data_IF_345799214492
#
_entry.id   IF_345799214492
#
_cell.length_a   1.000
_cell.length_b   1.000
_cell.length_c   1.000
_cell.angle_alpha   90.00
_cell.angle_beta   90.00
_cell.angle_gamma   90.00
#
_symmetry.space_group_name_H-M   'P 1'
#
loop_
_entity.id
_entity.type
_entity.pdbx_description
1 polymer ?
#
# COMPACT_ATOMS: atom_id res chain seq x y z
N UNK A 1 -10.23 51.53 -73.06
CA UNK A 1 -10.44 52.00 -71.54
C UNK A 1 -10.41 50.47 -70.65
N UNK A 2 -9.63 50.42 -69.47
CA UNK A 2 -9.05 51.40 -68.97
C UNK A 2 -8.58 50.48 -67.75
N UNK A 3 -6.98 50.32 -67.56
CA UNK A 3 -5.93 50.05 -66.60
C UNK A 3 -6.78 48.76 -65.44
N UNK A 4 -6.03 47.59 -65.18
CA UNK A 4 -4.86 47.49 -64.14
C UNK A 4 -4.07 46.17 -63.88
N UNK A 5 -3.13 46.20 -64.78
CA UNK A 5 -1.72 45.93 -63.73
C UNK A 5 -1.18 45.06 -62.48
N UNK A 6 -0.33 43.91 -62.81
CA UNK A 6 0.74 43.54 -61.17
C UNK A 6 -0.08 42.94 -60.27
N UNK A 7 0.45 42.62 -59.75
CA UNK A 7 1.87 41.46 -59.82
C UNK A 7 1.87 40.66 -58.23
N UNK A 8 2.64 39.35 -58.69
CA UNK A 8 3.39 38.94 -57.45
C UNK A 8 2.66 37.11 -57.13
N UNK A 9 3.22 36.38 -57.42
CA UNK A 9 3.36 34.96 -56.61
C UNK A 9 4.63 35.50 -56.01
N UNK A 10 4.65 35.14 -54.40
CA UNK A 10 5.37 34.30 -53.59
C UNK A 10 5.17 34.40 -52.21
N UNK A 11 4.51 33.66 -51.37
CA UNK A 11 4.50 33.77 -49.64
C UNK A 11 3.97 32.15 -49.91
N UNK A 12 4.29 30.78 -49.10
CA UNK A 12 5.31 31.32 -48.42
C UNK A 12 5.51 29.46 -48.16
N UNK A 13 7.11 29.36 -48.36
CA UNK A 13 7.87 27.87 -48.17
C UNK A 13 8.07 27.88 -46.72
N UNK A 14 7.50 27.84 -45.54
CA UNK A 14 8.35 27.88 -44.08
C UNK A 14 7.25 26.98 -42.85
N UNK A 15 6.97 25.71 -42.95
CA UNK A 15 6.53 24.86 -42.25
C UNK A 15 7.22 23.47 -41.74
N UNK A 16 8.61 23.76 -41.86
CA UNK A 16 9.44 22.46 -41.63
C UNK A 16 10.57 22.67 -40.76
N UNK A 17 10.16 22.68 -39.14
CA UNK A 17 10.94 22.36 -37.80
C UNK A 17 10.44 23.11 -36.56
N UNK A 18 9.59 22.65 -36.10
CA UNK A 18 9.17 22.36 -34.88
C UNK A 18 10.22 21.50 -33.98
N UNK A 19 10.67 21.82 -33.15
CA UNK A 19 11.55 20.67 -32.12
C UNK A 19 10.41 20.44 -31.23
N UNK A 20 10.42 19.27 -31.20
CA UNK A 20 9.38 18.18 -30.48
C UNK A 20 10.10 18.20 -29.41
N UNK A 21 10.36 18.89 -28.18
CA UNK A 21 10.85 19.09 -27.00
C UNK A 21 10.38 17.88 -26.28
N UNK A 22 11.19 17.29 -26.28
CA UNK A 22 11.06 15.57 -24.98
C UNK A 22 11.13 16.62 -24.16
N UNK A 23 9.56 17.12 -23.51
CA UNK A 23 9.62 16.69 -22.13
C UNK A 23 10.03 15.45 -21.17
N UNK A 24 11.27 15.60 -20.86
CA UNK A 24 11.27 14.79 -19.61
C UNK A 24 10.42 15.10 -18.57
N UNK A 25 9.48 14.40 -18.41
CA UNK A 25 8.82 14.49 -16.92
C UNK A 25 9.95 14.09 -16.22
N UNK A 26 10.43 14.90 -15.74
CA UNK A 26 11.26 15.15 -14.02
C UNK A 26 9.99 14.25 -12.90
N UNK A 27 10.54 12.72 -12.26
CA UNK A 27 9.40 12.61 -11.46
C UNK A 27 9.19 13.90 -10.28
N UNK A 28 7.43 14.41 -10.54
CA UNK A 28 7.25 15.28 -9.75
C UNK A 28 7.35 13.99 -8.36
N UNK A 29 7.82 13.80 -7.16
CA UNK A 29 7.98 14.03 -6.04
C UNK A 29 7.19 14.85 -5.49
N UNK A 30 5.49 14.73 -5.84
CA UNK A 30 4.63 15.55 -5.29
C UNK A 30 4.86 15.35 -3.16
N UNK A 31 5.43 16.71 -2.72
CA UNK A 31 5.93 16.32 -1.52
C UNK A 31 4.47 16.16 -0.61
N UNK A 32 3.76 15.91 -0.85
CA UNK A 32 2.10 15.64 -0.10
C UNK A 32 2.18 14.85 0.21
N UNK A 33 2.35 13.32 -0.06
CA UNK A 33 2.33 12.01 0.22
C UNK A 33 3.65 11.70 0.98
N UNK A 34 3.49 12.55 1.69
CA UNK A 34 4.68 11.72 3.37
C UNK A 34 4.13 10.40 3.91
N UNK A 35 3.64 9.68 3.13
CA UNK A 35 3.19 8.02 3.74
C UNK A 35 4.20 7.43 4.26
N UNK A 36 4.22 6.20 5.06
CA UNK A 36 5.18 5.64 5.23
C UNK A 36 6.28 4.97 3.89
N UNK A 37 7.18 5.32 4.28
CA UNK A 37 8.71 5.16 3.24
C UNK A 37 8.09 3.52 2.72
N UNK A 38 7.83 3.29 1.21
CA UNK A 38 7.14 2.14 0.38
C UNK A 38 8.34 1.52 0.48
N UNK A 39 8.36 0.18 0.66
CA UNK A 39 9.64 -0.75 0.48
C UNK A 39 9.42 -1.15 -0.82
N UNK A 40 10.96 -1.02 -0.95
CA UNK A 40 11.38 -1.72 -2.47
C UNK A 40 11.38 -3.37 -2.52
N UNK A 41 10.50 -3.96 -3.32
CA UNK A 41 10.55 -5.25 -3.19
C UNK A 41 11.84 -5.84 -4.54
N UNK A 42 12.54 -6.16 -3.57
CA UNK A 42 13.76 -7.13 -4.62
C UNK A 42 13.39 -8.70 -4.98
N UNK A 43 13.23 -8.81 -6.17
CA UNK A 43 12.89 -10.32 -6.78
C UNK A 43 14.41 -11.09 -6.44
N UNK A 44 14.31 -11.80 -5.03
CA UNK A 44 15.51 -12.81 -5.06
C UNK A 44 15.01 -14.32 -5.67
N UNK A 45 16.07 -14.73 -6.61
CA UNK A 45 15.94 -16.43 -6.88
C UNK A 45 15.88 -16.88 -5.89
N UNK A 46 16.74 -17.13 -4.80
CA UNK A 46 16.80 -18.13 -3.66
C UNK A 46 15.76 -17.75 -2.82
N UNK A 47 15.20 -16.65 -2.30
CA UNK A 47 13.96 -16.14 -2.02
C UNK A 47 12.67 -17.15 -2.91
N UNK A 48 12.44 -17.25 -4.07
CA UNK A 48 11.78 -17.89 -4.54
C UNK A 48 12.03 -19.12 -4.78
N UNK A 49 12.71 -19.51 -4.51
CA UNK A 49 13.32 -20.99 -4.84
C UNK A 49 12.94 -22.18 -3.54
N UNK A 50 13.29 -20.72 -2.03
CA UNK A 50 12.61 -21.79 -0.61
C UNK A 50 11.16 -21.34 -0.64
N UNK A 51 10.30 -21.17 -1.34
CA UNK A 51 9.08 -21.05 -1.28
C UNK A 51 8.04 -21.88 -2.28
N UNK A 52 8.86 -21.81 -3.63
CA UNK A 52 8.27 -23.13 -4.17
C UNK A 52 7.38 -23.71 -3.87
N UNK A 53 7.80 -24.88 -2.64
CA UNK A 53 6.90 -25.94 -2.48
C UNK A 53 5.60 -25.71 -1.83
N UNK A 54 5.20 -24.20 -1.27
CA UNK A 54 4.30 -23.77 -0.95
C UNK A 54 2.77 -23.50 -2.07
N UNK A 55 3.98 -22.70 -3.62
CA UNK A 55 2.92 -22.65 -4.52
C UNK A 55 2.94 -24.25 -5.22
N UNK A 56 3.44 -24.83 -5.41
CA UNK A 56 3.36 -26.44 -5.57
C UNK A 56 1.91 -27.31 -4.97
N UNK A 57 2.18 -26.93 -3.22
CA UNK A 57 0.58 -27.24 -2.63
C UNK A 57 -0.32 -26.33 -2.86
N UNK A 58 -0.46 -25.26 -3.39
CA UNK A 58 -1.96 -24.54 -3.44
C UNK A 58 -2.22 -24.92 -4.71
N UNK A 59 -1.12 -25.47 -5.84
CA UNK A 59 -1.59 -25.88 -6.89
C UNK A 59 -2.20 -27.38 -6.90
N UNK A 60 -1.71 -28.07 -6.41
CA UNK A 60 -2.39 -29.40 -6.22
C UNK A 60 -3.69 -29.39 -5.37
N UNK A 61 -3.71 -28.38 -4.59
CA UNK A 61 -4.93 -28.37 -3.85
C UNK A 61 -6.26 -27.60 -4.76
N UNK A 62 -5.71 -26.69 -5.48
CA UNK A 62 -6.69 -25.83 -5.81
C UNK A 62 -7.12 -26.17 -7.35
N UNK A 63 -5.99 -26.30 -8.13
CA UNK A 63 -5.64 -27.14 -9.37
C UNK A 63 -5.34 -25.78 -10.33
N UNK A 64 -4.75 -26.52 -11.47
CA UNK A 64 -4.80 -25.14 -12.43
C UNK A 64 -3.13 -24.59 -12.62
N UNK A 65 -2.84 -23.61 -12.96
CA UNK A 65 -1.41 -22.93 -13.32
C UNK A 65 -1.52 -21.59 -12.53
N UNK A 66 0.00 -21.56 -11.70
CA UNK A 66 0.04 -20.45 -10.64
C UNK A 66 1.39 -19.93 -10.69
N UNK A 67 1.49 -18.96 -10.71
CA UNK A 67 2.87 -17.76 -10.44
C UNK A 67 2.64 -17.03 -9.22
N UNK A 68 3.75 -17.29 -8.50
CA UNK A 68 4.08 -16.34 -7.11
C UNK A 68 5.01 -15.61 -7.57
N UNK A 69 5.23 -14.35 -6.61
CA UNK A 69 6.60 -13.72 -6.48
C UNK A 69 6.05 -13.04 -4.98
N UNK A 70 7.57 -14.23 -4.33
CA UNK A 70 7.76 -14.03 -2.79
C UNK A 70 8.57 -12.74 -2.42
N UNK A 71 8.22 -12.23 -0.78
CA UNK A 71 8.55 -11.15 -0.52
C UNK A 71 9.87 -11.73 0.71
N UNK A 72 10.99 -11.74 0.76
CA UNK A 72 12.21 -12.38 1.81
C UNK A 72 11.42 -11.95 2.91
N UNK A 73 11.52 -10.86 2.88
CA UNK A 73 11.25 -9.94 4.47
C UNK A 73 9.84 -10.53 5.42
N UNK A 74 9.20 -10.48 4.61
CA UNK A 74 7.64 -11.02 5.33
C UNK A 74 7.58 -12.49 5.41
N UNK A 75 8.44 -13.20 4.57
CA UNK A 75 7.83 -14.55 3.96
C UNK A 75 6.64 -14.59 3.60
N UNK A 76 5.86 -13.89 2.68
CA UNK A 76 4.22 -14.14 2.13
C UNK A 76 4.38 -13.63 0.67
N UNK A 77 3.35 -14.40 -0.26
CA UNK A 77 3.53 -14.13 -1.68
C UNK A 77 3.33 -12.32 -1.91
N UNK A 78 3.75 -11.68 -2.00
CA UNK A 78 3.56 -10.22 -2.91
C UNK A 78 2.30 -10.88 -3.43
N UNK A 79 2.58 -11.15 -3.99
CA UNK A 79 1.73 -11.45 -5.53
C UNK A 79 1.64 -12.79 -6.50
N UNK A 80 0.11 -13.63 -5.93
CA UNK A 80 0.00 -15.17 -7.04
C UNK A 80 -1.13 -14.84 -7.75
N UNK A 81 -0.81 -15.38 -9.16
CA UNK A 81 -1.77 -14.86 -10.19
C UNK A 81 -1.97 -16.53 -10.71
N UNK A 82 -3.15 -16.55 -11.35
CA UNK A 82 -3.21 -17.79 -12.67
C UNK A 82 -4.45 -17.93 -12.94
N UNK A 83 -4.87 -19.17 -13.37
CA UNK A 83 -6.08 -19.42 -14.17
C UNK A 83 -7.54 -19.20 -13.61
N UNK A 84 -7.13 -19.73 -12.00
CA UNK A 84 -7.55 -19.09 -10.90
C UNK A 84 -9.02 -19.40 -10.48
N UNK A 85 -9.83 -19.86 -9.31
CA UNK A 85 -10.47 -20.23 -8.35
C UNK A 85 -11.86 -20.14 -8.49
N UNK A 86 -12.64 -20.75 -9.20
CA UNK A 86 -14.19 -21.00 -9.40
C UNK A 86 -14.82 -20.67 -7.75
N UNK A 87 -15.48 -18.97 -7.49
CA UNK A 87 -16.62 -18.78 -6.60
C UNK A 87 -17.95 -18.71 -7.17
N UNK A 88 -18.48 -19.63 -6.40
CA UNK A 88 -20.20 -19.72 -6.77
C UNK A 88 -20.57 -17.97 -6.82
N UNK A 89 -21.24 -18.09 -7.59
CA UNK A 89 -21.94 -16.70 -8.35
C UNK A 89 -23.08 -16.15 -6.91
N UNK A 90 -23.70 -17.41 -6.65
CA UNK A 90 -24.31 -16.95 -5.22
C UNK A 90 -23.14 -15.88 -4.29
N UNK A 91 -22.15 -16.57 -4.10
CA UNK A 91 -21.34 -15.86 -2.99
C UNK A 91 -20.92 -14.37 -3.81
N UNK A 92 -20.60 -13.91 -5.17
CA UNK A 92 -20.02 -12.72 -5.64
C UNK A 92 -21.18 -12.05 -5.75
N UNK A 93 -22.30 -12.65 -5.80
CA UNK A 93 -23.94 -11.46 -5.47
C UNK A 93 -23.81 -10.66 -4.67
N UNK A 94 -23.22 -11.24 -3.39
CA UNK A 94 -22.82 -10.20 -2.03
C UNK A 94 -22.08 -9.99 -2.01
N UNK A 95 -21.73 -8.76 -1.24
CA UNK A 95 -20.06 -8.11 -0.92
C UNK A 95 -19.94 -8.71 0.49
N UNK A 96 -21.08 -8.61 1.52
CA UNK A 96 -20.97 -9.28 2.82
C UNK A 96 -20.83 -11.33 2.47
N UNK A 97 -20.98 -11.98 1.83
CA UNK A 97 -20.82 -12.92 1.24
C UNK A 97 -18.88 -13.43 0.76
N UNK A 98 -19.36 -12.49 0.19
CA UNK A 98 -17.70 -12.39 -0.77
C UNK A 98 -16.79 -12.42 0.49
N UNK A 99 -16.96 -11.18 1.19
CA UNK A 99 -16.05 -10.98 2.37
C UNK A 99 -15.97 -11.91 3.44
N UNK A 100 -16.94 -12.72 3.73
CA UNK A 100 -17.22 -14.43 4.25
C UNK A 100 -16.43 -15.05 3.96
N UNK A 101 -16.45 -15.51 2.35
CA UNK A 101 -15.45 -16.31 1.77
C UNK A 101 -14.43 -16.05 1.70
N UNK A 102 -13.41 -14.77 1.58
CA UNK A 102 -12.52 -14.62 1.47
C UNK A 102 -11.66 -14.68 3.07
N UNK A 103 -12.35 -14.31 3.48
CA UNK A 103 -11.89 -14.80 5.22
C UNK A 103 -11.84 -15.82 5.74
N UNK A 104 -12.70 -16.98 4.80
CA UNK A 104 -12.39 -18.71 5.15
C UNK A 104 -11.15 -18.79 4.19
N UNK A 105 -11.23 -18.23 3.12
CA UNK A 105 -10.22 -18.25 2.30
C UNK A 105 -8.59 -18.32 2.96
N UNK A 106 -8.80 -17.28 3.61
CA UNK A 106 -7.00 -16.93 4.64
C UNK A 106 -6.87 -17.85 5.44
N UNK A 107 -7.99 -17.90 6.21
CA UNK A 107 -8.00 -19.40 7.32
C UNK A 107 -7.37 -20.42 7.25
N UNK A 108 -7.61 -21.15 5.37
CA UNK A 108 -7.51 -22.19 5.04
C UNK A 108 -6.39 -22.08 4.75
N UNK A 109 -5.52 -21.53 4.50
CA UNK A 109 -4.18 -21.30 3.83
C UNK A 109 -3.13 -20.37 5.02
N UNK A 110 -2.77 -20.92 5.96
CA UNK A 110 -1.92 -20.44 6.96
C UNK A 110 -0.66 -20.37 6.54
N UNK A 111 -0.51 -21.30 5.81
CA UNK A 111 1.28 -20.68 5.41
C UNK A 111 1.69 -19.65 4.54
N UNK A 112 0.73 -19.40 3.71
CA UNK A 112 0.53 -18.34 2.47
C UNK A 112 0.39 -17.06 3.09
N UNK A 113 -0.43 -16.93 3.36
CA UNK A 113 -1.26 -15.68 4.76
C UNK A 113 -0.45 -15.13 5.57
N UNK A 114 0.04 -15.96 6.80
CA UNK A 114 0.94 -15.94 7.72
C UNK A 114 -0.10 -14.77 8.70
N UNK A 115 -1.47 -15.10 8.73
CA UNK A 115 -2.14 -13.87 9.36
C UNK A 115 -3.50 -14.93 9.69
N UNK A 116 -4.28 -14.75 10.80
CA UNK A 116 -5.45 -14.99 10.87
C UNK A 116 -7.02 -13.92 10.22
N UNK A 117 -7.86 -14.43 10.25
CA UNK A 117 -8.81 -13.65 9.23
C UNK A 117 -9.42 -12.74 10.62
N UNK A 118 -9.26 -13.09 11.46
CA UNK A 118 -9.83 -12.40 12.48
C UNK A 118 -8.72 -11.29 12.80
N UNK A 119 -7.60 -11.45 12.76
CA UNK A 119 -6.70 -9.98 12.74
C UNK A 119 -6.34 -9.35 11.27
N UNK A 120 -7.53 -9.47 10.38
CA UNK A 120 -7.60 -8.78 9.54
C UNK A 120 -9.49 -7.89 9.15
N UNK A 121 -9.08 -6.45 8.96
CA UNK A 121 -10.10 -5.36 8.69
C UNK A 121 -10.41 -5.12 7.48
N UNK A 122 -11.38 -5.14 6.75
CA UNK A 122 -12.07 -5.13 5.36
C UNK A 122 -11.61 -3.31 5.20
N UNK A 123 -10.95 -3.17 4.20
CA UNK A 123 -10.41 -1.53 3.66
C UNK A 123 -11.32 -1.21 2.86
N UNK A 124 -11.27 -2.33 1.57
CA UNK A 124 -11.66 -1.50 0.70
C UNK A 124 -12.75 -3.01 0.04
N UNK A 125 -14.03 -2.68 -0.55
CA UNK A 125 -14.46 -3.97 -1.51
C UNK A 125 -15.36 -2.99 -2.76
N UNK A 126 -15.13 -2.98 -3.93
CA UNK A 126 -15.28 -2.78 -5.38
C UNK A 126 -15.28 -3.55 -6.42
N UNK A 127 -16.76 -2.99 -7.22
CA UNK A 127 -16.61 -3.67 -8.65
C UNK A 127 -16.66 -2.87 -9.92
N UNK A 128 -15.55 -3.01 -10.31
CA UNK A 128 -15.32 -2.07 -11.57
C UNK A 128 -14.64 -3.46 -12.88
N UNK A 129 -15.37 -2.63 -14.21
CA UNK A 129 -14.79 -3.60 -14.61
C UNK A 129 -14.65 -4.95 -15.39
N UNK A 130 -15.77 -5.16 -14.56
CA UNK A 130 -15.99 -7.20 -14.23
C UNK A 130 -14.75 -7.69 -13.23
N UNK A 131 -14.01 -6.65 -12.78
CA UNK A 131 -13.43 -7.30 -11.29
C UNK A 131 -13.56 -6.97 -10.48
N UNK A 132 -13.75 -7.84 -9.27
CA UNK A 132 -13.65 -7.06 -8.10
C UNK A 132 -12.60 -7.31 -7.76
N UNK A 133 -12.26 -5.87 -6.65
CA UNK A 133 -10.77 -5.09 -5.94
C UNK A 133 -11.67 -6.09 -4.73
N UNK A 134 -11.06 -6.02 -3.58
CA UNK A 134 -11.19 -6.68 -1.83
C UNK A 134 -9.75 -6.45 -1.57
N UNK A 135 -9.41 -5.35 -0.64
CA UNK A 135 -8.29 -5.37 0.48
C UNK A 135 -8.48 -5.71 1.85
N UNK A 136 -7.95 -6.26 2.58
CA UNK A 136 -8.10 -6.15 3.89
C UNK A 136 -6.60 -5.23 4.74
N UNK A 137 -6.72 -4.43 5.63
CA UNK A 137 -5.28 -4.46 6.51
C UNK A 137 -5.11 -5.23 7.48
N UNK A 138 -3.92 -5.70 8.01
CA UNK A 138 -3.75 -6.58 9.48
C UNK A 138 -3.95 -5.40 10.77
N UNK A 139 -4.76 -5.92 11.75
CA UNK A 139 -4.91 -5.22 12.82
C UNK A 139 -4.60 -6.14 13.63
N UNK A 140 -3.97 -5.66 15.41
CA UNK A 140 -3.50 -6.86 16.28
C UNK A 140 -4.03 -6.17 17.60
N UNK A 141 -5.06 -6.66 18.05
CA UNK A 141 -5.99 -6.13 19.22
C UNK A 141 -6.82 -4.62 19.20
N UNK A 142 -7.26 -4.53 17.44
CA UNK A 142 -7.52 -3.34 17.26
C UNK A 142 -6.67 -2.84 16.91
N UNK A 143 -5.50 -2.49 17.02
CA UNK A 143 -4.38 -1.52 16.56
C UNK A 143 -4.26 -1.97 14.90
N UNK A 144 -4.33 -0.64 13.84
CA UNK A 144 -3.89 -1.27 12.69
C UNK A 144 -2.14 -1.29 12.31
N UNK A 145 -1.87 -2.21 12.05
CA UNK A 145 -0.87 -2.79 11.61
C UNK A 145 -0.61 -1.57 9.90
N UNK A 146 0.43 -1.02 9.79
CA UNK A 146 0.71 0.14 8.81
C UNK A 146 1.22 -0.44 7.91
N UNK A 147 1.09 -0.22 6.42
CA UNK A 147 1.69 -0.65 5.08
C UNK A 147 1.46 -2.41 5.03
N UNK A 148 0.33 -3.07 5.62
CA UNK A 148 0.09 -4.13 5.74
C UNK A 148 -0.88 -4.27 4.93
N UNK A 149 -1.26 -5.19 4.00
CA UNK A 149 -2.74 -5.68 2.96
C UNK A 149 -2.56 -7.23 2.33
N UNK A 150 -3.95 -7.81 2.77
CA UNK A 150 -4.40 -8.40 1.97
C UNK A 150 -5.01 -8.32 0.93
N UNK A 151 -4.67 -8.78 -0.26
CA UNK A 151 -5.55 -8.07 -1.45
C UNK A 151 -6.21 -9.12 -2.16
N UNK A 152 -7.17 -9.27 -2.84
CA UNK A 152 -7.84 -10.16 -3.97
C UNK A 152 -8.22 -9.23 -5.17
N UNK A 153 -8.81 -10.27 -6.43
CA UNK A 153 -8.55 -9.67 -7.56
C UNK A 153 -9.44 -11.21 -8.11
N UNK A 154 -11.09 -10.89 -8.54
CA UNK A 154 -12.05 -11.75 -9.01
C UNK A 154 -12.50 -11.18 -10.29
N UNK A 155 -12.44 -11.85 -11.39
CA UNK A 155 -12.58 -11.71 -12.26
C UNK A 155 -13.57 -12.81 -13.31
N UNK A 156 -14.95 -12.55 -13.34
CA UNK A 156 -15.74 -13.43 -13.76
C UNK A 156 -16.08 -14.83 -12.73
N UNK A 157 -15.95 -14.40 -11.32
CA UNK A 157 -16.54 -15.51 -10.19
C UNK A 157 -15.49 -16.16 -10.20
N UNK A 158 -14.16 -15.96 -10.40
CA UNK A 158 -13.06 -16.44 -10.70
C UNK A 158 -11.95 -15.77 -9.68
N UNK A 159 -11.07 -16.33 -8.81
CA UNK A 159 -10.38 -15.48 -7.84
C UNK A 159 -8.76 -15.55 -8.72
N UNK A 160 -8.64 -14.80 -9.33
CA UNK A 160 -7.66 -14.66 -10.37
C UNK A 160 -6.12 -14.35 -10.15
N UNK A 161 -5.64 -13.14 -8.60
CA UNK A 161 -4.73 -12.80 -7.85
C UNK A 161 -5.39 -12.69 -6.78
N UNK A 162 -4.40 -12.97 -5.85
CA UNK A 162 -4.26 -12.48 -4.33
C UNK A 162 -2.61 -11.96 -4.30
N UNK A 163 -2.68 -11.15 -3.03
CA UNK A 163 -1.48 -11.34 -2.71
C UNK A 163 -1.33 -10.36 -1.17
N UNK A 164 -0.28 -10.86 -0.43
CA UNK A 164 -0.34 -10.75 1.07
C UNK A 164 1.10 -9.72 1.56
N UNK A 165 0.67 -9.01 2.44
CA UNK A 165 2.05 -8.19 2.78
C UNK A 165 1.62 -7.88 4.34
N UNK A 166 1.90 -8.75 5.53
CA UNK A 166 1.46 -9.11 6.39
C UNK A 166 2.69 -8.87 7.25
N UNK A 167 2.79 -8.80 8.70
CA UNK A 167 4.08 -8.83 9.41
C UNK A 167 3.72 -9.56 10.70
N UNK A 168 4.94 -10.33 10.76
CA UNK A 168 4.90 -11.34 12.25
C UNK A 168 6.59 -11.15 12.48
N UNK A 169 6.87 -11.51 13.91
CA UNK A 169 5.80 -11.88 15.05
C UNK A 169 5.40 -10.48 15.06
N UNK A 170 3.82 -10.38 16.47
CA UNK A 170 3.63 -9.55 16.31
C UNK A 170 4.06 -8.83 18.02
N UNK A 171 3.81 -8.06 18.06
CA UNK A 171 4.71 -7.12 19.87
C UNK A 171 4.00 -7.60 20.90
N UNK A 172 3.95 -8.50 21.72
CA UNK A 172 3.39 -8.98 22.98
C UNK A 172 2.85 -8.04 24.15
N UNK A 173 3.54 -6.74 24.26
CA UNK A 173 2.93 -5.43 24.70
C UNK A 173 2.89 -4.41 23.95
N UNK A 174 1.73 -4.08 23.79
CA UNK A 174 0.56 -3.37 23.53
C UNK A 174 0.58 -1.88 24.39
N UNK A 175 0.62 -1.72 25.68
CA UNK A 175 0.67 -1.26 26.40
C UNK A 175 1.69 0.49 26.11
N UNK A 176 1.28 1.50 25.84
CA UNK A 176 2.11 3.06 25.31
C UNK A 176 2.87 3.38 27.33
N UNK A 177 4.22 3.12 27.06
CA UNK A 177 5.10 3.88 28.33
C UNK A 177 5.24 5.12 28.02
N UNK A 178 4.84 5.41 26.93
CA UNK A 178 4.78 7.21 26.12
C UNK A 178 3.42 7.86 26.35
N UNK A 179 2.98 8.56 27.00
CA UNK A 179 1.73 9.08 26.50
C UNK A 179 1.33 9.76 25.36
N UNK A 180 -0.11 10.09 24.67
CA UNK A 180 0.17 10.59 23.35
C UNK A 180 0.50 12.17 23.87
N UNK A 181 0.57 12.50 24.58
CA UNK A 181 0.70 14.24 24.93
C UNK A 181 2.59 14.31 24.52
N UNK A 182 2.98 12.86 25.51
CA UNK A 182 4.38 13.32 25.25
C UNK A 182 4.72 13.18 24.14
N UNK A 183 4.22 12.41 23.18
CA UNK A 183 4.83 12.25 21.74
C UNK A 183 3.73 13.18 21.24
N UNK A 184 3.18 13.78 21.58
CA UNK A 184 2.57 15.08 21.01
C UNK A 184 4.15 16.35 21.02
N UNK A 185 4.44 16.27 22.26
CA UNK A 185 5.21 17.21 22.79
C UNK A 185 6.80 17.15 21.94
N UNK A 186 7.11 15.68 21.70
CA UNK A 186 8.24 15.12 21.06
C UNK A 186 8.55 15.47 19.76
N UNK A 187 6.67 15.21 18.75
CA UNK A 187 6.99 15.84 17.30
C UNK A 187 6.92 17.21 17.23
N UNK A 188 6.09 18.14 18.39
CA UNK A 188 6.46 19.59 17.86
C UNK A 188 7.45 20.21 18.27
N UNK A 189 8.42 19.55 19.23
CA UNK A 189 9.89 20.13 19.36
C UNK A 189 10.26 19.84 17.93
N UNK A 190 10.29 19.06 17.25
CA UNK A 190 11.29 18.29 16.11
C UNK A 190 10.71 19.33 14.82
N UNK A 191 9.53 19.57 14.77
CA UNK A 191 9.14 20.14 13.41
C UNK A 191 9.15 21.99 13.97
N UNK A 192 9.56 22.51 15.16
CA UNK A 192 9.51 23.52 15.40
C UNK A 192 8.38 24.38 15.28
N UNK A 193 7.20 23.72 16.29
CA UNK A 193 5.87 24.56 16.26
C UNK A 193 5.66 25.34 16.50
N UNK A 194 5.08 26.21 16.23
CA UNK A 194 4.25 27.34 16.87
C UNK A 194 2.73 27.40 17.36
N UNK A 195 2.79 27.44 17.98
CA UNK A 195 1.35 26.70 19.09
C UNK A 195 -0.09 27.80 18.29
N UNK A 196 0.64 29.17 18.31
CA UNK A 196 -0.24 30.66 17.29
C UNK A 196 -0.84 30.11 16.45
N UNK A 197 -0.23 29.46 14.97
CA UNK A 197 -0.18 29.24 13.70
C UNK A 197 -0.39 27.92 13.36
N UNK A 198 0.21 27.14 14.01
CA UNK A 198 0.42 25.87 13.14
C UNK A 198 -0.57 24.86 14.34
N UNK A 199 -1.43 23.61 13.85
CA UNK A 199 -2.63 23.17 14.33
C UNK A 199 -2.01 21.17 14.00
N UNK A 200 -2.83 20.65 15.26
CA UNK A 200 -2.16 19.51 15.68
C UNK A 200 -3.59 18.86 14.81
N UNK A 201 -3.81 18.25 13.54
CA UNK A 201 -4.89 17.69 12.73
C UNK A 201 -5.54 16.35 13.35
N UNK A 202 -4.38 15.23 13.85
CA UNK A 202 -4.65 14.38 14.31
C UNK A 202 -4.27 14.42 15.74
N UNK A 203 -4.63 13.73 16.79
CA UNK A 203 -4.31 14.32 18.10
C UNK A 203 -3.30 12.79 18.40
N UNK A 204 -3.33 11.86 17.95
CA UNK A 204 -2.33 10.76 17.87
C UNK A 204 -3.53 9.46 18.07
N UNK A 205 -2.96 8.63 17.56
CA UNK A 205 -3.59 7.00 17.34
C UNK A 205 -2.86 5.79 17.43
N UNK A 206 -2.85 4.97 18.28
CA UNK A 206 -1.79 3.81 18.48
C UNK A 206 -1.79 3.05 17.19
N UNK A 207 -0.75 2.73 16.66
CA UNK A 207 -0.53 1.93 15.33
C UNK A 207 0.62 1.05 15.41
N UNK A 208 1.00 -0.10 14.72
CA UNK A 208 1.97 -0.72 14.80
C UNK A 208 3.08 -0.55 13.51
N UNK A 209 3.76 -0.17 13.49
CA UNK A 209 4.88 0.98 12.36
C UNK A 209 5.78 -0.48 11.75
N UNK A 210 5.61 -0.65 10.93
CA UNK A 210 7.08 -2.07 10.43
C UNK A 210 8.29 -0.89 10.50
N UNK A 211 9.16 -1.17 11.22
CA UNK A 211 10.28 -1.21 10.91
C UNK A 211 11.29 -2.42 10.05
N UNK A 212 12.17 -2.14 8.64
CA UNK A 212 12.68 -2.64 8.36
C UNK A 212 14.44 -3.16 8.30
N UNK A 213 14.99 -4.45 8.24
CA UNK A 213 16.24 -4.25 8.03
C UNK A 213 15.96 -5.35 6.71
N UNK A 214 17.40 -6.04 5.90
CA UNK A 214 17.47 -6.56 4.92
C UNK A 214 17.05 -7.95 4.82
N UNK A 215 16.52 -8.41 6.14
CA UNK A 215 16.18 -9.86 6.10
C UNK A 215 14.93 -9.73 6.49
N UNK A 216 14.49 -8.48 7.74
CA UNK A 216 13.04 -8.96 8.30
C UNK A 216 12.96 -7.57 8.94
N UNK A 217 11.32 -7.88 9.19
CA UNK A 217 10.33 -6.67 9.56
C UNK A 217 9.94 -7.30 10.83
N UNK A 218 10.18 -5.85 11.65
CA UNK A 218 9.95 -5.63 13.20
C UNK A 218 8.73 -4.95 13.49
N UNK A 219 7.92 -5.10 13.81
CA UNK A 219 6.34 -4.00 14.47
C UNK A 219 7.30 -3.54 15.46
N UNK A 220 6.83 -2.16 15.51
CA UNK A 220 6.44 -1.31 16.45
C UNK A 220 5.69 -0.52 17.06
N UNK A 221 5.44 -0.66 18.25
CA UNK A 221 3.92 0.27 18.87
C UNK A 221 4.14 2.00 18.71
N UNK A 222 3.77 2.33 17.64
CA UNK A 222 4.31 4.07 17.67
C UNK A 222 2.28 5.08 18.26
N UNK A 223 2.51 6.07 18.41
CA UNK A 223 1.82 6.82 18.13
C UNK A 223 1.86 7.68 16.69
N UNK A 224 0.84 7.57 15.82
CA UNK A 224 0.44 8.46 14.25
C UNK A 224 -0.23 9.90 15.11
N UNK A 225 0.55 10.65 14.11
CA UNK A 225 -0.16 12.05 15.24
C UNK A 225 -0.13 13.02 13.79
N UNK A 226 -0.94 13.73 13.17
CA UNK A 226 -0.43 14.44 12.35
C UNK A 226 -0.85 16.51 12.58
N UNK A 227 0.65 16.72 12.28
CA UNK A 227 0.62 18.05 12.21
C UNK A 227 0.54 19.07 11.02
N UNK A 228 0.05 20.17 11.35
CA UNK A 228 0.05 21.24 10.01
C UNK A 228 1.17 22.06 10.31
N UNK A 229 1.97 22.84 9.62
CA UNK A 229 2.66 23.36 10.29
C UNK A 229 1.95 25.04 9.33
N UNK A 230 1.99 26.08 9.61
CA UNK A 230 2.23 27.31 8.55
C UNK A 230 3.05 27.94 7.80
N UNK A 231 4.41 27.80 8.37
CA UNK A 231 5.51 28.52 7.73
C UNK A 231 7.03 28.00 7.77
N UNK A 232 7.54 26.72 6.83
CA UNK A 232 6.64 26.66 5.44
C UNK A 232 5.47 25.87 5.62
N UNK A 233 4.19 25.98 5.08
CA UNK A 233 2.92 25.30 5.23
C UNK A 233 3.20 23.79 4.43
N UNK A 234 2.72 22.63 5.78
CA UNK A 234 3.28 21.46 5.21
C UNK A 234 2.16 20.91 6.37
N UNK A 235 2.37 19.37 5.95
CA UNK A 235 1.52 18.94 6.49
C UNK A 235 2.61 17.55 6.82
N UNK A 236 2.49 17.19 8.01
CA UNK A 236 3.47 15.73 8.70
C UNK A 236 2.54 15.05 9.17
N UNK A 237 2.86 13.68 8.81
CA UNK A 237 2.24 12.74 9.92
C UNK A 237 3.73 12.14 10.26
N UNK A 238 3.52 11.96 11.84
CA UNK A 238 4.82 11.76 12.25
C UNK A 238 4.57 10.44 13.59
N UNK A 239 5.31 9.79 13.51
CA UNK A 239 5.08 8.14 13.95
C UNK A 239 6.20 8.27 14.93
N UNK A 240 5.87 7.88 15.99
CA UNK A 240 7.41 8.39 17.89
C UNK A 240 6.54 6.90 18.64
N UNK A 241 7.70 6.08 18.29
CA UNK A 241 7.18 4.78 19.28
C UNK A 241 6.94 4.71 20.78
N UNK A 242 5.85 4.22 20.81
CA UNK A 242 5.41 4.42 22.14
C UNK A 242 5.53 3.62 23.38
N UNK A 243 6.78 3.10 23.44
CA UNK A 243 7.62 2.94 23.99
C UNK A 243 9.23 3.52 24.45
N UNK A 244 9.56 3.91 23.76
CA UNK A 244 11.03 4.74 23.72
C UNK A 244 10.65 6.21 23.81
N UNK A 245 9.75 6.67 22.70
CA UNK A 245 9.94 8.18 22.62
C UNK A 245 10.70 8.77 21.55
N UNK A 246 11.39 7.71 20.62
CA UNK A 246 11.65 8.02 19.61
C UNK A 246 11.28 8.36 17.98
N UNK A 247 11.51 9.12 17.25
CA UNK A 247 10.69 10.11 16.15
C UNK A 247 11.10 8.16 15.47
N UNK A 248 10.43 7.71 15.04
CA UNK A 248 10.40 6.75 13.23
C UNK A 248 11.00 7.05 12.51
N UNK A 249 9.46 8.29 12.11
CA UNK A 249 9.45 9.41 10.75
C UNK A 249 8.56 10.51 11.00
#
# INVERSE_FOLDING_TARGET
MTRIRFLWLAILALLLSLPVGAVAFAPTEDPTEMGPHLRHHVIDPEVQARYAPLLEAFEAEHGGSWEAVWDGVTGTPWVVRGSGIAIPRSVTASRQRLEAYLRAFVDRQPDLFRVRSSDLELSSIFFNLNVWYIDFFQTVQGIPVLQSRVRFRIKFDRLILFGVQTYTPVPDDLRPAVSREGAQEILQRDVAFHPRRDRIEAPGRLVLYPTFTDDEATLRLAWEIGIETFSPHRRWIGYVDAHSGQILE
#
